data_IF_655545853154
#
_entry.id   IF_655545853154
#
_cell.length_a   1.000
_cell.length_b   1.000
_cell.length_c   1.000
_cell.angle_alpha   90.00
_cell.angle_beta   90.00
_cell.angle_gamma   90.00
#
_symmetry.space_group_name_H-M   'P 1'
#
loop_
_entity.id
_entity.type
_entity.pdbx_description
1 polymer ?
#
# COMPACT_ATOMS: atom_id res chain seq x y z
N UNK A 1 -31.14 3.35 -12.66
CA UNK A 1 -32.23 5.27 -12.88
C UNK A 1 -32.63 5.84 -11.64
N UNK A 2 -32.79 7.36 -11.52
CA UNK A 2 -33.25 7.94 -9.95
C UNK A 2 -34.72 7.42 -10.46
N UNK A 3 -35.21 7.42 -9.12
CA UNK A 3 -37.13 7.60 -9.07
C UNK A 3 -37.52 8.81 -9.76
N UNK A 4 -37.95 9.02 -10.48
CA UNK A 4 -38.61 10.42 -10.84
C UNK A 4 -39.42 11.15 -10.59
N UNK A 5 -40.47 10.25 -9.54
CA UNK A 5 -40.59 11.27 -8.10
C UNK A 5 -39.96 12.26 -7.13
N UNK A 6 -39.12 11.10 -6.56
CA UNK A 6 -37.95 11.86 -5.50
C UNK A 6 -37.22 13.30 -6.86
N UNK A 7 -36.85 12.94 -7.86
CA UNK A 7 -35.99 13.87 -8.55
C UNK A 7 -37.19 15.11 -8.72
N UNK A 8 -37.99 14.56 -9.09
CA UNK A 8 -39.38 15.87 -9.16
C UNK A 8 -39.29 16.73 -8.35
N UNK A 9 -39.64 16.02 -6.91
CA UNK A 9 -39.79 16.67 -5.58
C UNK A 9 -38.80 17.46 -5.23
N UNK A 10 -37.16 16.69 -5.51
CA UNK A 10 -35.99 18.13 -5.39
C UNK A 10 -35.93 18.76 -6.08
N UNK A 11 -35.97 19.00 -7.29
CA UNK A 11 -36.29 19.81 -8.38
C UNK A 11 -37.01 21.06 -7.92
N UNK A 12 -38.01 20.75 -7.62
CA UNK A 12 -39.38 22.16 -6.76
C UNK A 12 -38.56 23.10 -5.55
N UNK A 13 -36.55 22.34 -5.04
CA UNK A 13 -36.38 22.90 -4.43
C UNK A 13 -36.08 22.70 -2.63
N UNK A 14 -35.20 22.88 -2.22
CA UNK A 14 -34.70 22.25 -0.84
C UNK A 14 -36.05 22.60 0.35
N UNK A 15 -36.46 23.18 0.11
CA UNK A 15 -37.76 23.49 1.19
C UNK A 15 -38.72 22.46 0.91
N UNK A 16 -39.12 22.54 -0.05
CA UNK A 16 -40.23 21.44 -0.38
C UNK A 16 -39.52 20.13 -0.37
N UNK A 17 -38.42 19.59 -0.63
CA UNK A 17 -37.75 18.14 -0.71
C UNK A 17 -37.81 18.36 1.05
N UNK A 18 -37.21 19.10 1.85
CA UNK A 18 -36.73 18.87 2.70
C UNK A 18 -38.61 18.86 4.02
N UNK A 19 -39.33 19.08 3.20
CA UNK A 19 -40.93 19.48 3.99
C UNK A 19 -41.30 17.88 3.40
N UNK A 20 -41.11 17.20 2.05
CA UNK A 20 -41.46 15.98 2.23
C UNK A 20 -40.52 14.88 2.88
N UNK A 21 -39.03 15.18 3.49
CA UNK A 21 -38.67 14.31 4.17
C UNK A 21 -38.94 13.82 5.17
N UNK A 22 -39.51 15.17 5.93
CA UNK A 22 -40.34 15.10 7.09
C UNK A 22 -41.65 14.78 7.44
N UNK A 23 -42.61 14.54 6.23
CA UNK A 23 -43.57 13.77 6.10
C UNK A 23 -43.72 11.74 5.58
N UNK A 24 -42.12 11.83 5.34
CA UNK A 24 -41.83 10.64 4.69
C UNK A 24 -40.26 10.28 4.68
N UNK A 25 -40.41 10.04 6.21
CA UNK A 25 -39.36 9.37 7.37
C UNK A 25 -38.17 8.33 7.03
N UNK A 26 -39.31 7.19 6.80
CA UNK A 26 -39.29 6.13 6.23
C UNK A 26 -38.94 5.65 4.79
N UNK A 27 -39.02 6.57 4.00
CA UNK A 27 -38.49 6.43 2.70
C UNK A 27 -36.85 6.59 2.41
N UNK A 28 -36.35 5.98 1.80
CA UNK A 28 -34.78 6.03 1.60
C UNK A 28 -34.69 6.64 -0.21
N UNK A 29 -34.83 7.79 -0.18
CA UNK A 29 -34.92 8.67 -1.74
C UNK A 29 -33.48 7.95 -2.40
N UNK A 30 -33.92 7.29 -3.50
CA UNK A 30 -33.04 6.94 -4.48
C UNK A 30 -33.27 8.22 -5.58
N UNK A 31 -32.24 9.08 -5.68
CA UNK A 31 -31.13 10.12 -6.37
C UNK A 31 -30.44 8.87 -7.76
N UNK A 32 -30.13 7.82 -7.60
CA UNK A 32 -28.93 7.02 -8.34
C UNK A 32 -28.89 7.74 -10.15
N UNK A 33 -27.66 8.19 -10.46
CA UNK A 33 -27.69 8.71 -12.00
C UNK A 33 -28.14 9.98 -12.13
N UNK A 34 -28.59 10.84 -10.70
CA UNK A 34 -29.56 12.40 -11.33
C UNK A 34 -28.06 13.11 -11.57
N UNK A 35 -28.41 14.09 -12.50
CA UNK A 35 -27.77 15.40 -12.70
C UNK A 35 -28.07 16.76 -12.58
N UNK A 36 -27.42 17.08 -10.83
CA UNK A 36 -27.46 17.75 -10.74
C UNK A 36 -26.19 18.91 -10.04
N UNK A 37 -25.59 19.17 -11.41
CA UNK A 37 -24.20 19.61 -11.79
C UNK A 37 -24.38 21.69 -11.02
N UNK A 38 -23.93 22.09 -10.26
CA UNK A 38 -23.74 23.34 -9.96
C UNK A 38 -25.25 23.88 -8.99
N UNK A 39 -25.92 22.46 -8.59
CA UNK A 39 -27.18 23.25 -7.83
C UNK A 39 -27.04 23.66 -6.43
N UNK A 40 -27.85 24.38 -6.26
CA UNK A 40 -27.63 25.16 -4.78
C UNK A 40 -29.18 24.31 -4.06
N UNK A 41 -27.92 23.26 -2.99
CA UNK A 41 -28.99 22.32 -2.26
C UNK A 41 -28.43 22.60 -0.67
N UNK A 42 -28.07 23.62 -0.48
CA UNK A 42 -27.90 24.24 1.37
C UNK A 42 -28.61 23.97 2.25
N UNK A 43 -28.75 23.20 3.32
CA UNK A 43 -29.28 22.38 3.83
C UNK A 43 -29.79 21.26 3.43
N UNK A 44 -30.26 20.96 2.35
CA UNK A 44 -30.38 19.83 1.91
C UNK A 44 -30.76 18.70 2.86
N UNK A 45 -31.89 18.11 2.99
CA UNK A 45 -32.17 16.64 3.79
C UNK A 45 -31.66 15.09 3.09
N UNK A 46 -30.65 14.95 2.90
CA UNK A 46 -30.66 13.78 2.32
C UNK A 46 -29.69 12.32 2.72
N UNK A 47 -30.33 12.64 4.26
CA UNK A 47 -30.37 11.61 5.05
C UNK A 47 -30.51 10.26 4.20
N UNK A 48 -29.71 9.01 4.23
CA UNK A 48 -29.76 7.56 4.47
C UNK A 48 -29.93 7.73 2.49
N UNK A 49 -30.15 8.89 1.53
CA UNK A 49 -30.37 8.89 0.16
C UNK A 49 -29.22 7.91 0.06
N UNK A 50 -29.85 7.24 -1.66
CA UNK A 50 -29.01 6.67 -2.61
C UNK A 50 -28.46 7.53 -3.16
N UNK A 51 -27.47 8.31 -3.57
CA UNK A 51 -26.86 9.28 -4.63
C UNK A 51 -26.19 8.40 -5.43
N UNK A 52 -25.65 6.75 -5.44
CA UNK A 52 -24.95 6.14 -6.45
C UNK A 52 -24.71 7.02 -7.78
N UNK A 53 -23.65 6.88 -8.44
CA UNK A 53 -23.12 7.90 -9.85
C UNK A 53 -23.67 9.05 -9.98
N UNK A 54 -24.16 10.07 -8.80
CA UNK A 54 -25.00 11.39 -9.44
C UNK A 54 -24.04 11.90 -9.68
N UNK A 55 -24.16 13.45 -10.53
CA UNK A 55 -23.19 14.01 -10.64
C UNK A 55 -23.53 15.48 -9.95
N UNK A 56 -23.08 15.90 -8.78
CA UNK A 56 -23.26 16.88 -8.15
C UNK A 56 -21.67 17.83 -8.25
N UNK A 57 -21.55 17.72 -9.27
CA UNK A 57 -20.29 18.57 -9.17
C UNK A 57 -20.49 20.42 -9.08
N UNK A 58 -19.60 21.24 -8.36
CA UNK A 58 -19.67 22.38 -7.79
C UNK A 58 -20.99 22.95 -7.34
N UNK A 59 -21.69 21.78 -6.93
CA UNK A 59 -22.92 22.08 -6.32
C UNK A 59 -22.30 22.88 -4.96
N UNK A 60 -23.52 23.16 -4.22
CA UNK A 60 -23.05 23.64 -2.65
C UNK A 60 -24.73 23.05 -1.86
N UNK A 61 -23.78 22.23 -1.14
CA UNK A 61 -24.94 21.19 -0.36
C UNK A 61 -23.63 21.89 1.05
N UNK A 62 -23.68 22.69 1.89
CA UNK A 62 -23.18 23.32 2.99
C UNK A 62 -24.32 23.08 4.00
N UNK A 63 -23.70 22.94 5.02
CA UNK A 63 -24.87 22.44 6.58
C UNK A 63 -25.76 21.64 5.75
N UNK A 64 -25.62 20.93 4.58
CA UNK A 64 -26.87 19.65 4.56
C UNK A 64 -26.15 18.53 5.28
N UNK A 65 -27.57 17.69 5.54
CA UNK A 65 -27.37 16.47 6.41
C UNK A 65 -27.23 15.15 5.21
N UNK A 66 -26.38 14.62 5.00
CA UNK A 66 -25.62 13.14 4.68
C UNK A 66 -25.98 12.24 5.25
N UNK A 67 -26.56 12.15 6.63
CA UNK A 67 -25.99 11.02 7.38
C UNK A 67 -26.75 9.76 6.87
N UNK A 68 -25.76 8.69 6.61
CA UNK A 68 -25.62 7.48 6.01
C UNK A 68 -25.95 7.54 4.47
N UNK A 69 -25.68 8.60 3.92
CA UNK A 69 -25.86 8.32 2.30
C UNK A 69 -24.88 7.91 1.92
N UNK A 70 -25.46 7.09 0.18
CA UNK A 70 -24.68 6.59 -0.64
C UNK A 70 -24.18 7.26 -1.92
N UNK A 71 -23.15 8.07 -1.98
CA UNK A 71 -22.76 8.61 -2.60
C UNK A 71 -21.19 7.98 -3.73
N UNK A 72 -21.10 6.69 -3.22
CA UNK A 72 -20.32 5.82 -4.19
C UNK A 72 -20.28 5.86 -5.71
N UNK A 73 -19.10 6.17 -6.55
CA UNK A 73 -18.88 6.64 -7.52
C UNK A 73 -19.59 7.58 -8.22
N UNK A 74 -19.73 8.63 -7.27
CA UNK A 74 -20.42 9.81 -7.84
C UNK A 74 -19.16 10.83 -7.98
N UNK A 75 -19.67 12.02 -9.11
CA UNK A 75 -18.70 13.12 -9.27
C UNK A 75 -19.56 14.16 -8.64
N UNK A 76 -18.55 14.38 -7.55
CA UNK A 76 -17.91 15.47 -6.44
C UNK A 76 -17.43 16.49 -6.35
N UNK A 77 -16.51 16.60 -7.96
CA UNK A 77 -15.71 17.89 -8.25
C UNK A 77 -16.56 18.93 -7.86
N UNK A 78 -15.20 20.14 -7.40
CA UNK A 78 -15.54 21.05 -6.41
C UNK A 78 -17.13 21.37 -5.70
N UNK A 79 -17.19 20.87 -5.05
CA UNK A 79 -18.54 20.34 -4.00
C UNK A 79 -18.49 21.01 -2.63
N UNK A 80 -19.19 21.93 -2.67
CA UNK A 80 -19.46 22.61 -0.58
C UNK A 80 -19.60 21.72 -0.24
N UNK A 81 -19.26 21.11 0.97
CA UNK A 81 -19.92 19.87 1.83
C UNK A 81 -19.00 20.96 3.67
N UNK A 82 -18.66 21.89 3.33
CA UNK A 82 -18.80 22.71 4.69
C UNK A 82 -19.98 22.53 5.70
N UNK A 83 -19.31 22.50 6.82
CA UNK A 83 -20.50 21.99 7.80
C UNK A 83 -21.21 21.02 7.74
N UNK A 84 -21.63 20.31 7.02
CA UNK A 84 -22.39 19.38 6.36
C UNK A 84 -22.32 18.01 7.52
N UNK A 85 -23.00 17.38 7.65
CA UNK A 85 -23.27 15.80 8.87
C UNK A 85 -23.18 14.97 7.54
N UNK A 86 -21.56 14.82 7.92
CA UNK A 86 -21.57 13.49 6.53
C UNK A 86 -21.13 11.87 7.45
N UNK A 87 -21.87 11.84 8.43
CA UNK A 87 -21.59 10.43 9.31
C UNK A 87 -22.01 9.56 8.62
N UNK A 88 -20.94 8.34 8.58
CA UNK A 88 -21.56 7.15 7.49
C UNK A 88 -21.57 7.46 6.60
N UNK A 89 -21.20 8.18 5.80
CA UNK A 89 -21.45 8.46 4.10
C UNK A 89 -20.03 7.83 3.24
N UNK A 90 -20.80 6.75 2.23
CA UNK A 90 -20.19 6.00 1.70
C UNK A 90 -19.70 6.84 0.56
N UNK A 91 -18.28 7.04 0.50
CA UNK A 91 -17.98 7.88 -0.86
C UNK A 91 -17.16 6.82 -1.37
N UNK A 92 -16.80 5.71 -1.55
CA UNK A 92 -16.29 4.65 -2.63
C UNK A 92 -16.36 4.97 -3.76
N UNK A 93 -15.16 5.32 -4.09
CA UNK A 93 -14.13 5.55 -5.73
C UNK A 93 -15.05 6.80 -5.67
N UNK A 94 -15.14 8.06 -5.41
CA UNK A 94 -15.82 9.10 -5.51
C UNK A 94 -14.93 10.18 -5.93
N UNK A 95 -15.00 10.61 -6.80
CA UNK A 95 -14.57 11.86 -7.12
C UNK A 95 -14.71 13.27 -6.25
N UNK A 96 -13.97 13.50 -5.54
CA UNK A 96 -13.98 14.73 -4.64
C UNK A 96 -12.79 15.49 -4.66
N UNK A 97 -12.45 15.32 -5.55
CA UNK A 97 -11.08 16.35 -6.23
C UNK A 97 -11.51 18.04 -6.21
N UNK A 98 -10.93 18.47 -5.66
CA UNK A 98 -11.17 20.25 -5.06
C UNK A 98 -12.38 20.27 -3.94
N UNK A 99 -12.85 19.60 -3.20
CA UNK A 99 -14.03 20.14 -2.47
C UNK A 99 -13.50 20.54 -1.20
N UNK A 100 -14.83 21.04 -0.50
CA UNK A 100 -14.57 21.55 0.76
C UNK A 100 -15.51 21.10 1.50
N UNK A 101 -15.36 20.35 2.92
CA UNK A 101 -15.73 19.82 3.93
C UNK A 101 -15.07 20.14 5.36
N UNK A 102 -14.70 21.78 5.20
CA UNK A 102 -14.71 22.27 6.28
C UNK A 102 -15.91 22.44 7.30
N UNK A 103 -15.25 22.00 8.69
CA UNK A 103 -16.03 22.14 10.14
C UNK A 103 -16.90 20.75 9.74
N UNK A 104 -17.39 20.00 9.05
CA UNK A 104 -18.12 19.12 8.82
C UNK A 104 -17.99 17.47 9.37
N UNK A 105 -18.73 17.02 9.96
CA UNK A 105 -18.86 15.47 10.65
C UNK A 105 -18.93 14.43 9.83
N UNK A 106 -16.92 13.73 9.31
CA UNK A 106 -17.07 12.96 8.74
C UNK A 106 -16.99 11.52 9.36
N UNK A 107 -17.07 11.60 10.63
CA UNK A 107 -17.08 9.96 11.24
C UNK A 107 -17.79 9.22 11.14
N UNK A 108 -16.79 7.86 10.74
CA UNK A 108 -17.51 6.39 10.04
C UNK A 108 -17.62 6.82 8.68
N UNK A 109 -16.71 7.77 7.80
CA UNK A 109 -17.05 8.19 6.45
C UNK A 109 -16.26 6.95 5.84
N UNK A 110 -16.70 6.50 4.59
CA UNK A 110 -15.79 5.74 4.19
C UNK A 110 -15.25 6.49 2.61
N UNK A 111 -13.97 6.76 2.66
CA UNK A 111 -13.01 7.28 1.64
C UNK A 111 -12.42 6.39 0.68
N UNK A 112 -12.69 5.01 0.42
CA UNK A 112 -11.94 3.67 -0.06
C UNK A 112 -12.02 4.19 -1.75
N UNK A 113 -10.82 4.27 -2.14
CA UNK A 113 -10.88 4.53 -3.75
C UNK A 113 -10.85 5.74 -3.87
N UNK A 114 -10.79 6.63 -3.40
CA UNK A 114 -11.56 8.25 -3.44
C UNK A 114 -10.72 9.15 -4.01
N UNK A 115 -10.99 10.38 -4.51
CA UNK A 115 -10.23 10.87 -5.07
C UNK A 115 -10.41 12.29 -4.29
N UNK A 116 -9.34 13.03 -3.61
CA UNK A 116 -9.40 14.20 -2.65
C UNK A 116 -8.05 15.16 -2.98
N UNK A 117 -7.70 15.24 -4.61
CA UNK A 117 -6.84 16.26 -4.23
C UNK A 117 -7.10 17.62 -4.42
N UNK A 118 -6.49 18.09 -3.95
CA UNK A 118 -6.83 19.67 -2.91
C UNK A 118 -7.95 19.89 -2.68
N UNK A 119 -8.62 19.05 -1.92
CA UNK A 119 -9.76 18.86 -0.87
C UNK A 119 -9.00 19.41 0.51
N UNK A 120 -10.19 20.34 1.01
CA UNK A 120 -9.65 20.49 2.61
C UNK A 120 -10.82 19.89 2.80
N UNK A 121 -10.21 19.04 4.23
CA UNK A 121 -10.46 18.90 6.04
C UNK A 121 -10.67 19.56 6.60
N UNK A 122 -10.69 21.41 6.82
CA UNK A 122 -10.22 21.85 7.65
C UNK A 122 -11.63 21.80 8.83
N UNK A 123 -10.68 21.47 9.59
CA UNK A 123 -11.47 21.29 11.15
C UNK A 123 -12.48 20.30 11.28
N UNK A 124 -12.67 19.57 10.07
CA UNK A 124 -13.63 18.21 10.20
C UNK A 124 -13.37 17.21 11.09
N UNK A 125 -14.44 16.63 11.60
CA UNK A 125 -14.56 15.61 12.35
C UNK A 125 -13.79 14.04 11.41
N UNK A 126 -12.90 13.47 11.37
CA UNK A 126 -12.48 12.19 10.76
C UNK A 126 -12.34 10.92 11.40
N UNK A 127 -12.87 11.38 13.26
CA UNK A 127 -12.81 9.80 13.91
C UNK A 127 -13.57 8.81 12.92
N UNK A 128 -13.14 7.30 13.08
CA UNK A 128 -13.65 6.12 12.29
C UNK A 128 -13.38 6.22 10.78
N UNK A 129 -12.73 7.05 10.32
CA UNK A 129 -13.05 7.26 8.67
C UNK A 129 -11.83 5.96 7.83
N UNK A 130 -12.84 6.06 7.04
CA UNK A 130 -11.47 4.87 6.07
C UNK A 130 -10.46 5.57 4.95
N UNK A 131 -9.46 5.41 5.14
CA UNK A 131 -8.62 5.73 3.83
C UNK A 131 -8.30 4.98 2.55
N UNK A 132 -8.35 4.06 2.94
CA UNK A 132 -7.64 3.35 2.55
C UNK A 132 -7.12 2.83 0.48
N UNK A 133 -5.91 3.20 -0.10
CA UNK A 133 -6.20 3.76 -1.04
C UNK A 133 -6.97 5.04 -1.60
N UNK A 134 -7.01 5.74 -1.04
CA UNK A 134 -7.43 7.22 -1.19
C UNK A 134 -6.41 8.08 -1.82
N UNK A 135 -6.86 9.16 -2.81
CA UNK A 135 -5.54 9.56 -3.53
C UNK A 135 -5.89 11.16 -2.48
N UNK A 136 -4.58 11.46 -1.88
CA UNK A 136 -4.95 13.04 -1.07
C UNK A 136 -3.59 13.82 -1.14
N UNK A 137 -3.37 13.73 -2.59
CA UNK A 137 -2.35 14.85 -3.15
C UNK A 137 -2.85 16.43 -2.98
N UNK A 138 -2.11 16.97 -2.14
CA UNK A 138 -2.29 18.17 -1.65
C UNK A 138 -3.77 18.27 -0.55
N UNK A 139 -4.53 17.33 -0.56
CA UNK A 139 -5.46 17.67 0.65
C UNK A 139 -4.77 17.87 2.02
N UNK A 140 -5.85 19.44 2.46
CA UNK A 140 -5.66 20.01 3.33
C UNK A 140 -5.75 19.23 4.62
N UNK A 141 -5.86 18.88 5.58
CA UNK A 141 -6.02 18.08 6.94
C UNK A 141 -6.09 19.42 7.79
N UNK A 142 -5.36 20.40 8.02
CA UNK A 142 -5.49 21.16 8.85
C UNK A 142 -6.30 21.68 10.06
N UNK A 143 -5.82 20.99 11.46
CA UNK A 143 -7.08 21.46 12.56
C UNK A 143 -7.92 20.03 12.20
N UNK A 144 -7.99 19.18 11.47
CA UNK A 144 -8.85 17.93 11.26
C UNK A 144 -8.68 17.51 12.58
N UNK A 145 -10.03 16.30 13.58
CA UNK A 145 -9.90 15.88 14.38
C UNK A 145 -9.75 14.12 14.12
N UNK A 146 -8.69 13.48 15.11
CA UNK A 146 -8.54 11.92 14.07
C UNK A 146 -8.81 11.22 15.51
N UNK A 147 -9.54 10.25 15.60
CA UNK A 147 -9.52 8.75 16.61
C UNK A 147 -9.98 7.68 15.86
N UNK A 148 -9.36 6.80 15.83
CA UNK A 148 -9.89 5.30 15.14
C UNK A 148 -10.01 5.33 13.48
N UNK A 149 -9.26 6.57 12.95
CA UNK A 149 -9.17 6.72 11.59
C UNK A 149 -7.95 5.53 11.02
N UNK A 150 -7.96 5.31 9.56
CA UNK A 150 -7.64 4.55 9.13
C UNK A 150 -6.96 4.68 7.72
N UNK A 151 -5.37 4.97 8.05
CA UNK A 151 -4.41 5.53 6.98
C UNK A 151 -3.90 4.45 5.68
N UNK A 152 -4.28 3.58 5.16
CA UNK A 152 -3.90 2.16 4.55
C UNK A 152 -3.49 2.67 2.84
N UNK A 153 -2.33 2.13 2.64
CA UNK A 153 -1.62 1.69 0.91
C UNK A 153 -1.96 3.74 0.24
N UNK A 154 -1.82 4.61 1.22
CA UNK A 154 -1.57 6.28 0.53
C UNK A 154 -0.55 6.37 0.76
N UNK A 155 -0.49 8.03 0.08
CA UNK A 155 1.08 8.71 -0.16
C UNK A 155 0.18 10.15 0.64
N UNK A 156 0.79 10.36 2.04
CA UNK A 156 0.92 11.22 3.18
C UNK A 156 1.72 12.20 2.84
N UNK A 157 2.91 12.29 2.06
CA UNK A 157 4.14 13.11 1.52
C UNK A 157 3.82 14.50 0.76
N UNK A 158 2.78 14.79 0.65
CA UNK A 158 2.25 16.10 0.57
C UNK A 158 0.56 16.43 0.86
N UNK A 159 0.36 15.39 1.76
CA UNK A 159 -1.13 16.49 2.57
C UNK A 159 -0.63 17.50 3.17
N UNK A 160 -1.50 18.54 3.43
CA UNK A 160 -1.03 20.14 4.56
C UNK A 160 -1.88 19.48 5.28
N UNK A 161 -0.92 20.06 6.85
CA UNK A 161 -1.20 20.15 7.91
C UNK A 161 -1.64 18.79 9.19
N UNK A 162 -0.69 17.92 8.64
CA UNK A 162 -0.51 16.83 9.62
C UNK A 162 -0.34 17.44 10.47
N UNK A 163 1.00 17.73 10.88
CA UNK A 163 1.17 18.31 11.86
C UNK A 163 0.34 19.07 13.04
N UNK A 164 -0.86 19.64 12.80
CA UNK A 164 -1.84 20.36 13.40
C UNK A 164 -2.95 19.57 13.61
N UNK A 165 -3.20 18.18 13.20
CA UNK A 165 -4.56 17.34 13.65
C UNK A 165 -4.21 17.22 15.19
N UNK A 166 -5.81 16.93 15.59
CA UNK A 166 -6.34 16.88 16.80
C UNK A 166 -6.64 15.55 17.02
N UNK A 167 -5.87 14.46 17.51
CA UNK A 167 -5.72 13.35 18.03
C UNK A 167 -6.34 13.22 18.98
N UNK A 168 -7.63 12.47 19.51
CA UNK A 168 -8.39 12.42 20.27
C UNK A 168 -8.48 10.60 21.06
N UNK A 169 -7.89 9.76 19.53
CA UNK A 169 -7.39 8.65 19.81
C UNK A 169 -6.34 8.17 19.43
N UNK A 170 -5.21 6.76 19.31
CA UNK A 170 -4.61 6.41 18.33
C UNK A 170 -5.21 6.19 16.66
N UNK A 171 -5.04 5.82 15.58
CA UNK A 171 -5.08 5.96 14.86
C UNK A 171 -3.93 5.07 13.81
N UNK A 172 -4.86 4.04 12.77
CA UNK A 172 -4.66 3.42 12.10
C UNK A 172 -3.31 3.67 11.08
N UNK A 173 -2.53 3.40 10.92
CA UNK A 173 -0.98 3.33 9.86
C UNK A 173 -0.20 2.21 9.00
N UNK A 174 -0.45 1.81 8.10
CA UNK A 174 0.04 1.11 6.67
C UNK A 174 1.52 1.03 7.06
N UNK A 175 2.48 0.20 7.39
CA UNK A 175 3.51 0.38 6.73
C UNK A 175 3.87 0.81 5.21
N UNK A 176 2.72 -0.09 4.39
CA UNK A 176 2.87 0.40 3.07
C UNK A 176 2.85 1.85 3.08
N UNK A 177 1.98 2.82 3.83
CA UNK A 177 1.72 4.13 3.61
C UNK A 177 2.74 5.08 3.94
N UNK A 178 3.56 4.36 4.77
CA UNK A 178 4.87 4.96 5.44
C UNK A 178 6.13 4.70 4.33
N UNK A 179 5.84 3.44 3.82
CA UNK A 179 7.23 3.38 2.29
C UNK A 179 6.17 4.29 1.15
N UNK A 180 5.59 4.88 1.03
CA UNK A 180 4.26 5.60 -0.31
C UNK A 180 4.68 6.82 -0.13
N UNK A 181 5.18 7.20 1.03
CA UNK A 181 5.03 8.55 1.66
C UNK A 181 6.79 8.76 1.55
N UNK A 182 7.62 8.09 1.18
CA UNK A 182 9.16 7.94 1.47
C UNK A 182 9.35 8.88 3.17
N UNK A 183 8.70 8.39 3.48
CA UNK A 183 9.37 8.91 5.14
C UNK A 183 8.46 10.48 5.50
N UNK A 184 8.11 10.97 4.69
CA UNK A 184 7.69 12.17 5.04
C UNK A 184 6.55 12.34 5.63
N UNK A 185 6.84 12.10 6.74
CA UNK A 185 5.53 11.99 7.46
C UNK A 185 5.99 12.64 9.05
N UNK A 186 4.99 14.12 9.39
CA UNK A 186 5.44 14.76 10.74
C UNK A 186 5.59 13.73 11.60
N UNK A 187 6.31 13.80 12.59
CA UNK A 187 6.65 12.80 13.85
C UNK A 187 5.63 13.22 14.79
N UNK A 188 5.39 14.09 14.50
CA UNK A 188 4.09 14.48 15.83
C UNK A 188 2.28 13.65 15.32
N UNK A 189 2.33 13.36 13.97
CA UNK A 189 1.55 12.71 13.46
C UNK A 189 1.34 11.41 13.94
N UNK A 190 2.99 10.83 13.52
CA UNK A 190 3.03 9.46 13.81
C UNK A 190 2.59 9.21 15.27
N UNK A 191 3.24 9.58 16.17
CA UNK A 191 2.95 9.96 17.67
C UNK A 191 1.73 9.97 18.00
N UNK A 192 0.87 11.09 17.28
CA UNK A 192 -0.55 11.07 17.69
C UNK A 192 -1.28 10.09 17.40
N UNK A 193 -0.86 8.94 16.14
CA UNK A 193 -1.57 7.74 15.93
C UNK A 193 -1.05 7.07 16.34
N UNK A 194 -0.25 6.98 17.64
CA UNK A 194 0.16 5.91 18.59
C UNK A 194 1.38 4.94 18.46
N UNK A 195 2.38 5.41 17.43
CA UNK A 195 3.48 4.68 16.95
C UNK A 195 4.38 5.35 18.14
N UNK A 196 5.40 4.27 18.48
CA UNK A 196 6.20 4.56 19.94
C UNK A 196 7.35 4.90 19.04
N UNK A 197 8.11 6.08 19.98
CA UNK A 197 9.23 6.75 19.46
C UNK A 197 9.94 6.03 18.92
N UNK A 198 10.92 4.97 19.78
CA UNK A 198 11.47 3.79 18.95
C UNK A 198 11.53 3.95 17.58
N UNK A 199 9.97 3.39 17.35
CA UNK A 199 9.70 2.99 15.58
C UNK A 199 10.35 4.04 14.71
N UNK A 200 9.44 5.13 15.32
CA UNK A 200 9.37 6.55 14.68
C UNK A 200 11.00 6.99 14.40
N UNK A 201 11.93 6.28 15.38
CA UNK A 201 13.38 6.66 14.86
C UNK A 201 14.07 6.05 13.52
N UNK A 202 13.53 4.53 13.42
CA UNK A 202 13.37 3.85 12.57
C UNK A 202 13.06 4.49 11.32
N UNK A 203 11.76 4.94 11.01
CA UNK A 203 11.43 5.15 10.02
C UNK A 203 12.26 5.94 8.67
N UNK A 204 13.12 6.89 9.09
CA UNK A 204 13.95 7.38 7.89
C UNK A 204 14.96 6.15 7.34
N UNK A 205 14.96 5.29 8.50
CA UNK A 205 16.13 4.29 7.75
C UNK A 205 15.24 3.30 7.01
N UNK A 206 14.22 3.25 7.01
CA UNK A 206 13.22 2.20 6.18
C UNK A 206 13.22 3.22 4.97
N UNK A 207 12.85 4.36 5.06
CA UNK A 207 12.78 5.26 3.80
C UNK A 207 13.72 5.98 3.29
N UNK A 208 14.82 6.06 3.73
CA UNK A 208 15.99 6.51 2.77
C UNK A 208 16.14 5.98 1.52
N UNK A 209 16.91 6.89 0.73
CA UNK A 209 17.50 6.58 -0.58
C UNK A 209 19.04 5.84 0.03
N UNK A 210 18.26 4.34 0.00
CA UNK A 210 18.86 2.97 0.12
C UNK A 210 19.80 2.97 -1.66
N UNK A 211 20.61 3.06 -1.39
CA UNK A 211 21.68 2.97 -2.64
C UNK A 211 20.79 1.76 -3.40
N UNK A 212 20.23 1.95 -4.86
CA UNK A 212 19.23 1.13 -5.66
C UNK A 212 19.01 -0.58 -4.76
N UNK A 213 17.94 -0.22 -4.30
CA UNK A 213 16.88 -1.71 -3.42
C UNK A 213 16.93 -3.15 -4.27
N UNK A 214 17.78 -3.61 -4.33
CA UNK A 214 17.47 -5.06 -4.49
C UNK A 214 17.31 -6.34 -3.20
N UNK A 215 15.70 -6.17 -3.89
CA UNK A 215 15.29 -7.75 -3.07
C UNK A 215 16.60 -8.44 -2.66
N UNK A 216 16.87 -9.75 -2.07
CA UNK A 216 17.69 -10.83 -2.13
C UNK A 216 16.79 -12.08 -1.87
N UNK A 217 16.72 -13.10 -2.23
CA UNK A 217 15.92 -14.65 -1.70
C UNK A 217 17.27 -15.27 -1.74
N UNK A 218 17.19 -15.80 -0.38
CA UNK A 218 18.12 -16.80 -0.41
C UNK A 218 17.41 -18.42 -0.30
N UNK A 219 18.16 -18.77 -1.68
CA UNK A 219 17.65 -20.19 -1.76
C UNK A 219 18.80 -21.30 -1.27
N UNK A 220 18.30 -22.66 -0.51
CA UNK A 220 19.35 -22.97 0.42
C UNK A 220 19.31 -24.49 0.54
N UNK A 221 19.63 -25.13 0.78
CA UNK A 221 19.29 -26.61 1.76
C UNK A 221 19.06 -26.44 2.79
N UNK A 222 17.95 -27.36 3.34
CA UNK A 222 18.12 -27.25 5.11
C UNK A 222 19.21 -27.50 5.78
N UNK A 223 20.33 -28.22 5.09
CA UNK A 223 21.64 -28.59 5.72
C UNK A 223 22.78 -27.75 6.04
N UNK A 224 21.88 -26.70 5.30
CA UNK A 224 23.30 -25.35 4.82
C UNK A 224 23.02 -24.49 5.71
N UNK A 225 21.41 -24.35 6.29
CA UNK A 225 21.17 -23.81 7.44
C UNK A 225 21.84 -22.58 8.37
N UNK A 226 23.04 -23.15 8.50
CA UNK A 226 24.15 -22.67 9.76
C UNK A 226 24.80 -21.34 9.15
N UNK A 227 25.03 -21.55 7.71
CA UNK A 227 25.64 -20.56 6.09
C UNK A 227 25.00 -19.72 6.18
N UNK A 228 23.47 -20.06 5.60
CA UNK A 228 22.21 -19.15 5.37
C UNK A 228 21.84 -18.16 6.42
N UNK A 229 21.81 -18.70 7.76
CA UNK A 229 21.62 -17.82 8.48
C UNK A 229 22.82 -16.49 8.82
N UNK A 230 23.69 -16.84 8.75
CA UNK A 230 25.20 -16.19 8.65
C UNK A 230 24.84 -15.60 7.59
N UNK A 231 24.83 -15.73 6.32
CA UNK A 231 24.98 -14.29 4.90
C UNK A 231 23.15 -13.89 5.12
N UNK A 232 22.64 -14.18 5.36
CA UNK A 232 21.38 -13.57 6.07
C UNK A 232 21.26 -12.46 6.83
N UNK A 233 21.68 -12.78 7.91
CA UNK A 233 21.93 -12.00 9.33
C UNK A 233 23.15 -10.58 8.58
N UNK A 234 23.98 -11.26 8.19
CA UNK A 234 25.48 -10.14 7.75
C UNK A 234 24.74 -9.23 6.25
N UNK A 235 23.59 -9.64 5.30
CA UNK A 235 23.47 -9.07 4.47
C UNK A 235 22.13 -8.22 5.20
N UNK A 236 21.17 -8.22 5.79
CA UNK A 236 20.91 -7.61 6.80
C UNK A 236 21.31 -6.41 7.78
N UNK A 237 22.22 -6.64 8.14
CA UNK A 237 23.55 -5.85 8.60
C UNK A 237 24.38 -5.00 7.75
N UNK A 238 23.75 -5.20 6.54
CA UNK A 238 24.77 -3.83 5.41
C UNK A 238 23.43 -3.64 4.98
N UNK A 239 21.89 -3.29 5.37
CA UNK A 239 21.11 -2.75 4.63
C UNK A 239 20.33 -4.16 3.28
N UNK A 240 21.08 -4.60 3.14
CA UNK A 240 20.26 -5.70 2.04
C UNK A 240 18.83 -6.56 2.18
N UNK A 241 17.63 -5.85 1.79
CA UNK A 241 16.57 -6.20 2.01
C UNK A 241 16.24 -7.98 1.72
N UNK A 242 16.65 -8.96 2.69
CA UNK A 242 16.89 -10.78 2.16
C UNK A 242 15.96 -11.48 2.93
N UNK A 243 15.42 -12.52 2.46
CA UNK A 243 14.38 -13.68 3.17
C UNK A 243 14.84 -14.69 2.53
N UNK A 244 14.93 -15.66 3.77
CA UNK A 244 14.75 -16.93 3.15
C UNK A 244 13.68 -17.28 2.14
N UNK A 245 13.97 -17.96 0.58
CA UNK A 245 13.09 -18.29 -0.33
C UNK A 245 12.03 -19.31 0.85
N UNK A 246 11.01 -19.51 0.42
CA UNK A 246 9.85 -20.17 1.30
C UNK A 246 9.53 -21.80 1.20
N UNK A 247 10.42 -22.42 2.30
CA UNK A 247 10.63 -23.49 2.17
C UNK A 247 9.64 -24.59 3.67
N UNK A 248 8.95 -24.99 2.76
CA UNK A 248 7.87 -25.87 3.66
C UNK A 248 6.74 -26.03 2.90
N UNK A 249 7.47 -27.27 1.25
CA UNK A 249 6.81 -27.98 0.84
C UNK A 249 7.27 -29.06 0.80
N UNK A 250 6.78 -30.32 1.65
CA UNK A 250 7.28 -31.64 1.79
C UNK A 250 6.84 -32.38 0.18
N UNK A 251 8.05 -33.17 -0.20
CA UNK A 251 8.51 -33.70 -1.36
C UNK A 251 7.21 -34.91 -1.52
N UNK A 252 6.00 -34.28 -2.57
CA UNK A 252 4.82 -34.94 -2.71
C UNK A 252 3.67 -33.82 -3.26
N UNK A 253 3.58 -32.76 -3.06
CA UNK A 253 2.52 -31.71 -3.12
C UNK A 253 2.63 -31.35 -4.37
N UNK A 254 2.19 -31.28 -5.37
CA UNK A 254 1.25 -30.61 -7.14
C UNK A 254 0.99 -29.44 -5.94
N UNK A 255 2.02 -28.24 -5.72
CA UNK A 255 1.69 -26.89 -5.58
C UNK A 255 2.74 -26.03 -6.74
N UNK A 256 2.06 -25.94 -7.86
CA UNK A 256 2.57 -25.32 -8.99
C UNK A 256 2.04 -23.78 -9.61
N UNK A 257 1.38 -23.27 -8.29
CA UNK A 257 0.98 -21.98 -8.72
C UNK A 257 1.23 -20.98 -7.73
N UNK A 258 2.12 -21.31 -6.74
CA UNK A 258 1.99 -20.12 -5.26
C UNK A 258 3.55 -19.67 -5.69
N UNK A 259 4.73 -19.37 -6.46
CA UNK A 259 6.42 -19.12 -6.39
C UNK A 259 5.88 -17.75 -7.91
N UNK A 260 4.76 -18.42 -8.48
CA UNK A 260 4.73 -16.87 -9.37
C UNK A 260 4.30 -15.45 -9.34
N UNK A 261 4.08 -15.81 -7.83
CA UNK A 261 3.72 -14.05 -7.92
C UNK A 261 4.55 -13.27 -6.78
N UNK A 262 5.27 -14.00 -5.99
CA UNK A 262 6.30 -13.51 -5.17
C UNK A 262 7.91 -13.23 -5.53
N UNK A 263 7.77 -13.63 -6.11
CA UNK A 263 9.54 -12.54 -6.89
C UNK A 263 9.03 -11.78 -7.75
N UNK A 264 8.30 -10.48 -7.02
CA UNK A 264 8.44 -9.29 -7.58
C UNK A 264 9.51 -8.72 -8.71
N UNK A 265 8.82 -7.69 -9.48
CA UNK A 265 9.48 -7.36 -11.05
C UNK A 265 10.98 -7.06 -10.47
N UNK A 266 12.02 -7.01 -9.58
CA UNK A 266 13.32 -6.53 -9.21
C UNK A 266 14.09 -7.49 -8.13
N UNK A 267 13.74 -8.53 -7.79
CA UNK A 267 14.56 -9.47 -7.03
C UNK A 267 15.63 -10.60 -7.28
N UNK A 268 16.73 -10.67 -6.73
CA UNK A 268 17.61 -11.23 -6.96
C UNK A 268 17.48 -12.48 -6.20
N UNK A 269 18.04 -13.51 -7.02
CA UNK A 269 18.23 -14.64 -5.96
C UNK A 269 19.52 -15.01 -5.92
N UNK A 270 19.91 -15.22 -4.51
CA UNK A 270 21.07 -15.36 -4.00
C UNK A 270 20.77 -17.23 -3.68
N UNK A 271 22.01 -18.23 -4.87
CA UNK A 271 21.20 -19.72 -4.57
C UNK A 271 22.98 -20.16 -3.87
N UNK A 272 22.70 -21.19 -2.75
CA UNK A 272 23.30 -21.21 -2.01
C UNK A 272 24.04 -22.88 -2.57
N UNK A 273 25.06 -22.63 -3.18
CA UNK A 273 25.66 -24.19 -3.53
C UNK A 273 26.31 -25.33 -2.91
N UNK A 274 25.54 -26.11 -2.66
CA UNK A 274 26.55 -27.21 -1.40
C UNK A 274 26.25 -28.25 -2.36
N UNK A 275 26.90 -29.81 -1.95
CA UNK A 275 26.19 -31.25 -2.75
C UNK A 275 24.89 -31.37 -2.34
N UNK A 276 24.02 -31.10 -1.41
CA UNK A 276 22.72 -30.99 -0.71
C UNK A 276 22.03 -30.32 -1.61
N UNK A 277 22.24 -29.05 -2.31
CA UNK A 277 21.49 -28.54 -3.67
C UNK A 277 21.80 -28.63 -4.69
N UNK A 278 23.25 -28.87 -5.07
CA UNK A 278 23.42 -29.73 -6.16
C UNK A 278 22.61 -30.90 -6.81
N UNK A 279 22.49 -31.69 -5.80
CA UNK A 279 22.16 -32.94 -5.98
C UNK A 279 20.21 -33.20 -6.22
N UNK A 280 19.68 -31.62 -6.08
CA UNK A 280 18.13 -31.46 -5.83
C UNK A 280 17.77 -30.89 -7.10
N UNK A 281 16.59 -31.64 -7.49
CA UNK A 281 16.18 -31.87 -8.91
C UNK A 281 14.96 -30.51 -9.61
N UNK A 282 14.71 -30.02 -8.11
CA UNK A 282 14.21 -28.72 -7.68
C UNK A 282 15.10 -27.52 -8.39
N UNK A 283 16.30 -27.14 -7.22
CA UNK A 283 17.22 -26.47 -7.78
C UNK A 283 17.81 -26.18 -9.23
N UNK A 284 17.47 -27.28 -9.78
CA UNK A 284 17.99 -27.47 -11.09
C UNK A 284 16.41 -26.89 -12.15
N UNK A 285 15.57 -27.23 -11.74
CA UNK A 285 14.72 -25.91 -12.23
C UNK A 285 14.30 -24.42 -12.02
N UNK A 286 14.97 -24.19 -10.66
CA UNK A 286 14.91 -23.12 -10.46
C UNK A 286 15.78 -22.41 -11.10
N UNK A 287 16.91 -22.82 -11.21
CA UNK A 287 18.40 -22.19 -11.97
C UNK A 287 17.98 -21.97 -13.18
N UNK A 288 17.21 -23.14 -14.15
CA UNK A 288 16.44 -23.00 -15.46
C UNK A 288 15.86 -21.59 -15.65
N UNK A 289 14.64 -21.66 -14.82
CA UNK A 289 13.69 -21.18 -14.85
C UNK A 289 14.36 -19.41 -14.65
N UNK A 290 14.62 -19.35 -13.97
CA UNK A 290 15.90 -18.05 -13.44
C UNK A 290 16.62 -17.41 -14.42
N UNK A 291 17.37 -17.99 -15.43
CA UNK A 291 18.51 -17.72 -16.38
C UNK A 291 17.18 -18.10 -17.69
N UNK A 292 16.05 -18.48 -17.50
CA UNK A 292 14.87 -18.08 -18.91
C UNK A 292 14.84 -16.82 -18.50
N UNK A 293 14.27 -16.44 -17.44
CA UNK A 293 14.25 -14.99 -17.54
C UNK A 293 14.62 -13.69 -17.57
N UNK A 294 15.86 -13.86 -16.83
CA UNK A 294 17.32 -13.13 -17.68
C UNK A 294 17.03 -12.92 -19.09
N UNK A 295 17.13 -14.50 -19.82
CA UNK A 295 17.23 -13.76 -21.23
C UNK A 295 16.03 -13.00 -21.85
N UNK A 296 15.34 -13.26 -21.42
CA UNK A 296 13.86 -12.49 -21.54
C UNK A 296 14.01 -11.03 -21.29
N UNK A 297 14.47 -10.54 -20.30
CA UNK A 297 14.30 -9.15 -19.67
C UNK A 297 15.74 -9.24 -19.51
N UNK A 298 17.13 -9.49 -20.11
CA UNK A 298 18.33 -8.61 -20.31
C UNK A 298 18.39 -8.07 -18.64
N UNK A 299 18.31 -8.54 -17.72
CA UNK A 299 18.74 -8.47 -16.47
C UNK A 299 19.36 -9.61 -15.41
N UNK A 300 20.33 -8.76 -15.01
CA UNK A 300 20.99 -10.32 -13.97
C UNK A 300 20.43 -10.57 -12.77
N UNK A 301 19.94 -11.40 -12.37
CA UNK A 301 19.24 -12.07 -11.02
C UNK A 301 19.40 -13.12 -10.15
N UNK A 302 20.52 -14.12 -11.01
CA UNK A 302 20.66 -15.46 -10.55
C UNK A 302 22.24 -14.81 -9.67
N UNK A 303 22.59 -15.25 -8.53
CA UNK A 303 23.79 -14.85 -7.74
C UNK A 303 24.34 -16.25 -7.13
N UNK A 304 24.69 -17.05 -7.99
CA UNK A 304 25.60 -18.26 -7.29
C UNK A 304 26.37 -18.54 -6.18
N UNK A 305 26.45 -18.73 -4.79
CA UNK A 305 27.65 -18.78 -4.16
C UNK A 305 27.84 -20.28 -3.93
N UNK A 306 28.87 -20.93 -3.91
CA UNK A 306 29.48 -21.99 -3.12
C UNK A 306 30.18 -22.62 -2.02
N UNK A 307 29.71 -23.11 -0.91
CA UNK A 307 29.88 -23.54 0.56
C UNK A 307 31.26 -25.48 0.17
N UNK A 308 30.88 -25.54 -1.09
CA UNK A 308 31.91 -26.90 -1.05
C UNK A 308 31.75 -26.64 -2.43
N UNK A 309 32.82 -27.71 -2.64
CA UNK A 309 33.22 -28.06 -4.51
C UNK A 309 32.07 -28.85 -5.14
N UNK A 310 31.17 -29.28 -4.31
CA UNK A 310 29.99 -30.20 -5.58
C UNK A 310 29.78 -29.87 -6.26
N UNK A 311 29.53 -28.67 -6.85
CA UNK A 311 29.38 -27.45 -7.88
C UNK A 311 30.09 -27.53 -9.02
N UNK A 312 31.28 -28.09 -8.40
CA UNK A 312 32.98 -27.62 -9.51
C UNK A 312 32.98 -29.04 -10.13
N UNK A 313 32.56 -30.29 -9.40
CA UNK A 313 32.79 -31.36 -9.68
C UNK A 313 31.79 -31.81 -10.40
N UNK A 314 30.28 -31.37 -10.14
CA UNK A 314 29.18 -31.68 -11.24
C UNK A 314 29.22 -31.90 -12.51
N UNK A 315 28.94 -32.89 -13.16
CA UNK A 315 28.39 -32.75 -14.52
C UNK A 315 27.07 -32.91 -15.69
N UNK A 316 26.48 -32.57 -14.28
CA UNK A 316 24.86 -31.64 -14.91
C UNK A 316 24.59 -30.94 -15.77
N UNK A 317 23.74 -30.88 -16.88
CA UNK A 317 23.94 -30.13 -17.94
C UNK A 317 23.06 -28.46 -17.65
N UNK A 318 22.81 -28.35 -15.95
CA UNK A 318 22.41 -26.87 -15.44
C UNK A 318 23.85 -26.55 -14.71
N UNK A 319 24.75 -27.66 -13.97
CA UNK A 319 25.85 -26.97 -13.67
C UNK A 319 26.18 -26.38 -14.18
N UNK A 320 26.55 -27.10 -15.47
CA UNK A 320 27.99 -25.86 -16.66
C UNK A 320 27.30 -25.32 -17.41
N UNK A 321 26.20 -24.85 -17.15
CA UNK A 321 25.34 -23.32 -17.74
C UNK A 321 25.63 -22.30 -16.78
N UNK A 322 25.72 -22.92 -15.25
CA UNK A 322 25.94 -21.92 -14.40
C UNK A 322 27.24 -21.68 -14.00
N UNK A 323 28.37 -22.53 -14.46
CA UNK A 323 29.51 -22.11 -14.14
C UNK A 323 30.16 -21.41 -15.55
N UNK A 324 29.70 -21.21 -16.98
CA UNK A 324 29.80 -20.48 -17.84
C UNK A 324 29.25 -19.79 -17.70
N UNK A 325 28.01 -19.14 -17.61
CA UNK A 325 27.44 -17.87 -17.49
C UNK A 325 27.40 -16.98 -16.20
N UNK A 326 28.33 -17.68 -15.06
CA UNK A 326 27.77 -16.81 -14.33
C UNK A 326 29.30 -16.70 -13.22
N UNK A 327 29.32 -16.11 -12.44
CA UNK A 327 30.68 -15.83 -11.40
C UNK A 327 29.92 -16.50 -10.25
N UNK A 328 30.92 -17.33 -9.72
CA UNK A 328 30.34 -18.44 -8.38
C UNK A 328 31.13 -18.06 -7.11
N UNK A 329 30.52 -17.01 -5.85
CA UNK A 329 31.19 -16.63 -5.30
C UNK A 329 31.57 -17.99 -4.24
N UNK A 330 33.09 -17.80 -3.94
CA UNK A 330 33.55 -18.76 -2.99
C UNK A 330 33.40 -18.40 -1.74
N UNK A 331 32.45 -19.22 -0.75
CA UNK A 331 32.61 -19.25 0.61
C UNK A 331 33.17 -20.54 1.21
N UNK A 332 33.68 -21.51 0.53
CA UNK A 332 34.37 -23.05 1.16
C UNK A 332 34.99 -22.53 2.27
N UNK A 333 35.45 -21.57 2.90
CA UNK A 333 35.95 -21.53 4.13
C UNK A 333 35.32 -20.69 4.62
N UNK A 334 34.26 -20.07 4.49
CA UNK A 334 33.35 -19.56 5.53
C UNK A 334 33.47 -19.65 6.71
N UNK A 335 33.68 -20.60 7.68
CA UNK A 335 34.14 -20.66 9.06
C UNK A 335 35.05 -19.77 9.89
N UNK A 336 36.02 -19.27 9.03
CA UNK A 336 37.18 -18.57 8.77
C UNK A 336 37.17 -16.94 8.46
N UNK A 337 36.99 -15.93 9.29
CA UNK A 337 36.24 -14.89 9.13
C UNK A 337 37.36 -13.81 8.09
N UNK A 338 38.08 -13.55 8.04
CA UNK A 338 38.65 -13.05 7.35
C UNK A 338 38.42 -13.30 5.41
N UNK A 339 38.78 -14.86 5.52
CA UNK A 339 37.89 -15.06 4.04
C UNK A 339 36.85 -14.91 3.87
N UNK A 340 36.25 -15.43 5.12
CA UNK A 340 34.20 -14.77 4.82
C UNK A 340 34.23 -13.28 4.31
N UNK A 341 34.80 -12.30 5.18
CA UNK A 341 34.52 -11.03 4.60
C UNK A 341 35.12 -10.76 3.66
N UNK A 342 36.00 -11.28 3.06
CA UNK A 342 36.44 -10.98 1.47
C UNK A 342 36.09 -11.48 0.77
N UNK A 343 35.11 -12.62 0.36
CA UNK A 343 33.85 -12.99 0.10
C UNK A 343 32.59 -12.09 0.24
N UNK A 344 32.23 -12.26 1.65
CA UNK A 344 30.64 -11.06 1.30
C UNK A 344 30.83 -9.86 0.89
N UNK A 345 32.45 -9.20 1.01
CA UNK A 345 32.21 -7.83 0.39
C UNK A 345 32.00 -8.01 -1.37
N UNK A 346 33.21 -9.13 -1.55
CA UNK A 346 32.82 -9.45 -3.06
C UNK A 346 30.64 -9.27 -3.63
N UNK A 347 30.13 -10.46 -2.71
CA UNK A 347 29.26 -10.38 -3.15
C UNK A 347 28.00 -9.43 -2.97
N UNK A 348 28.25 -8.70 -1.63
CA UNK A 348 27.71 -7.40 -1.57
C UNK A 348 28.01 -6.31 -2.95
N UNK A 349 29.23 -6.50 -3.51
CA UNK A 349 29.42 -5.52 -4.34
C UNK A 349 28.15 -5.94 -6.20
N UNK A 350 28.46 -7.76 -6.18
CA UNK A 350 27.66 -7.97 -7.24
C UNK A 350 25.86 -7.97 -6.59
N UNK A 351 25.57 -8.10 -5.68
CA UNK A 351 24.17 -7.88 -5.57
C UNK A 351 23.81 -6.28 -5.31
N UNK A 352 24.88 -5.11 -6.02
CA UNK A 352 24.94 -4.04 -6.28
C UNK A 352 24.30 -2.99 -7.37
N UNK A 353 25.17 -4.65 -8.37
CA UNK A 353 25.66 -3.98 -9.49
C UNK A 353 24.33 -4.68 -10.66
#
# INVERSE_FOLDING_TARGET
MANQEHLHILKQGVEVWNKWRENNPLIIPDLTYAYLRKANLVKVNFERANLLEMNLSESDLSNANLYEANLSIANLNRINLSDADCYGVNFYKTNLSDADFSGSNLERANFLDTKLFNATLYKSNLSDAHFERAKLKKTDFFQAILSGTTFEDIDLSTVVGLDSIIHYGPSTIGVDTIYKSNGNIPEVFLRGCGLPDEFIEYIPSLTGKGIEYYSCFISYSHRDEEFAKRVHNDLQAKGVRCWFAPHDMKIGDKIRATIDDSIRLHDKLLLILSEHSVQSDWVEHEVEHALDLERERKKTSLFPVRIDDAIMDSTTGWSGNVKRQRHIGDFTQWKQHDTYQGAFDRLLRDLKA
#
